data_IF_631877124857
#
_entry.id   IF_631877124857
#
_cell.length_a   1.000
_cell.length_b   1.000
_cell.length_c   1.000
_cell.angle_alpha   90.00
_cell.angle_beta   90.00
_cell.angle_gamma   90.00
#
_symmetry.space_group_name_H-M   'P 1'
#
loop_
_entity.id
_entity.type
_entity.pdbx_description
1 polymer ?
#
# COMPACT_ATOMS: atom_id res chain seq x y z
N UNK A 1 -17.56 9.73 -3.17
CA UNK A 1 -16.18 10.03 -2.21
C UNK A 1 -16.49 10.46 -1.15
N UNK A 2 -15.78 9.78 0.00
CA UNK A 2 -15.47 10.31 1.32
C UNK A 2 -14.28 11.06 1.23
N UNK A 3 -14.70 12.10 0.90
CA UNK A 3 -13.23 13.55 1.19
C UNK A 3 -12.17 12.99 -0.07
N UNK A 4 -11.24 12.38 0.29
CA UNK A 4 -10.80 12.41 -1.64
C UNK A 4 -10.47 10.69 -1.55
N UNK A 5 -10.92 10.42 -0.61
CA UNK A 5 -11.08 8.51 -1.17
C UNK A 5 -12.08 8.60 -2.15
N UNK A 6 -11.53 7.63 -3.01
CA UNK A 6 -12.34 7.27 -4.55
C UNK A 6 -12.56 5.49 -4.43
N UNK A 7 -11.28 4.85 -3.52
CA UNK A 7 -11.15 3.40 -3.63
C UNK A 7 -11.27 2.85 -2.34
N UNK A 8 -11.54 2.39 -2.11
CA UNK A 8 -11.15 1.09 -0.90
C UNK A 8 -11.42 -0.63 -1.05
N UNK A 9 -10.31 -1.14 -0.83
CA UNK A 9 -10.58 -2.54 -1.33
C UNK A 9 -9.59 -3.13 0.25
N UNK A 10 -10.02 -4.46 0.73
CA UNK A 10 -9.80 -5.28 1.86
C UNK A 10 -9.61 -6.61 1.07
N UNK A 11 -7.92 -6.83 1.09
CA UNK A 11 -7.21 -7.85 0.45
C UNK A 11 -7.63 -9.17 1.84
N UNK A 12 -8.22 -9.87 2.12
CA UNK A 12 -8.53 -11.51 3.06
C UNK A 12 -9.00 -10.73 3.95
N UNK A 13 -9.23 -11.49 5.22
CA UNK A 13 -7.83 -12.70 5.88
C UNK A 13 -8.02 -13.27 4.71
N UNK A 14 -7.57 -14.04 3.95
CA UNK A 14 -7.50 -15.43 3.15
C UNK A 14 -6.17 -16.17 3.37
N UNK A 15 -6.08 -17.35 2.94
CA UNK A 15 -5.01 -18.72 3.30
C UNK A 15 -4.30 -19.41 1.87
N UNK A 16 -3.65 -18.63 0.95
CA UNK A 16 -3.39 -19.51 0.00
C UNK A 16 -2.19 -20.34 0.27
N UNK A 17 -2.87 -21.60 -0.61
CA UNK A 17 -2.41 -22.86 -0.96
C UNK A 17 -0.51 -22.62 -1.93
N UNK A 18 -0.24 -23.76 -1.19
CA UNK A 18 1.09 -23.75 -1.70
C UNK A 18 1.24 -24.01 -3.57
N UNK A 19 1.84 -23.28 -4.30
CA UNK A 19 2.30 -23.33 -5.69
C UNK A 19 1.03 -22.87 -6.32
N UNK A 20 0.03 -21.30 -5.59
CA UNK A 20 -1.14 -21.17 -6.51
C UNK A 20 -0.67 -19.83 -6.49
N UNK A 21 -1.51 -19.00 -7.55
CA UNK A 21 -1.08 -17.70 -8.00
C UNK A 21 -1.00 -16.75 -7.02
N UNK A 22 -1.87 -16.71 -6.06
CA UNK A 22 -1.80 -15.91 -4.61
C UNK A 22 -2.17 -14.49 -5.55
N UNK A 23 -1.86 -13.86 -5.01
CA UNK A 23 -1.62 -12.11 -5.57
C UNK A 23 -0.82 -12.03 -6.89
N UNK A 24 -1.31 -11.80 -7.77
CA UNK A 24 -0.62 -11.72 -8.96
C UNK A 24 -1.21 -10.83 -9.95
N UNK A 25 -1.44 -9.40 -9.23
CA UNK A 25 -1.83 -8.20 -10.41
C UNK A 25 -0.49 -8.12 -11.35
N UNK A 26 -1.35 -8.04 -12.59
CA UNK A 26 -0.29 -7.88 -14.05
C UNK A 26 0.13 -6.17 -14.39
N UNK A 27 1.16 -6.37 -14.70
CA UNK A 27 1.33 -4.37 -15.19
C UNK A 27 -0.29 -3.79 -15.65
N UNK A 28 -0.29 -2.52 -15.41
CA UNK A 28 -1.74 -1.68 -15.13
C UNK A 28 -1.65 -0.35 -15.03
N UNK A 29 -2.22 0.84 -15.41
CA UNK A 29 -1.82 2.15 -15.50
C UNK A 29 -2.33 2.83 -14.28
N UNK A 30 -1.95 3.78 -13.62
CA UNK A 30 -2.72 4.67 -13.48
C UNK A 30 -2.67 6.35 -13.23
N UNK A 31 -3.33 7.12 -12.91
CA UNK A 31 -3.02 8.51 -13.50
C UNK A 31 -4.26 9.49 -12.24
N UNK A 32 -3.40 10.52 -12.37
CA UNK A 32 -4.85 11.31 -11.10
C UNK A 32 -4.75 11.34 -9.86
N UNK A 33 -3.76 10.10 -8.97
CA UNK A 33 -4.15 9.47 -7.57
C UNK A 33 -2.71 8.71 -7.23
N UNK A 34 -3.04 8.97 -5.61
CA UNK A 34 -2.15 7.91 -5.18
C UNK A 34 -3.03 7.30 -4.69
N UNK A 35 -2.05 5.76 -4.60
CA UNK A 35 -2.58 4.65 -4.45
C UNK A 35 -1.76 4.14 -2.46
N UNK A 36 -2.76 4.07 -1.36
CA UNK A 36 -2.01 3.57 -0.33
C UNK A 36 -2.44 2.03 0.33
N UNK A 37 -0.85 1.07 -0.20
CA UNK A 37 -1.33 -0.15 0.71
C UNK A 37 -0.84 -0.26 1.69
N UNK A 38 -1.35 -0.85 2.66
CA UNK A 38 -0.96 -1.49 3.87
C UNK A 38 -1.42 -3.06 4.38
N UNK A 39 -0.48 -3.65 4.71
CA UNK A 39 -0.70 -5.12 4.99
C UNK A 39 -1.22 -5.32 6.70
N UNK A 40 -1.23 -6.58 7.29
CA UNK A 40 -2.01 -6.90 8.38
C UNK A 40 -0.98 -7.98 8.31
N UNK A 41 -1.17 -9.43 7.24
CA UNK A 41 -0.33 -10.83 7.14
C UNK A 41 0.01 -10.34 5.78
N UNK A 42 1.04 -10.99 5.05
CA UNK A 42 1.75 -11.76 3.74
C UNK A 42 2.54 -10.87 3.96
N UNK A 43 2.82 -10.84 2.57
CA UNK A 43 4.04 -9.79 1.13
C UNK A 43 3.56 -9.48 0.19
N UNK A 44 3.26 -8.89 -0.23
CA UNK A 44 3.70 -7.64 -1.55
C UNK A 44 4.49 -7.59 -2.55
N UNK A 45 5.26 -8.08 -3.32
CA UNK A 45 6.12 -7.36 -4.33
C UNK A 45 5.22 -6.03 -5.14
N UNK A 46 6.00 -5.06 -4.89
CA UNK A 46 5.09 -4.12 -5.96
C UNK A 46 6.66 -3.33 -7.10
N UNK A 47 6.29 -3.25 -7.98
CA UNK A 47 7.33 -2.94 -8.94
C UNK A 47 6.97 -2.34 -10.06
N UNK A 48 7.32 -0.67 -10.66
CA UNK A 48 6.69 0.52 -11.34
C UNK A 48 7.68 0.76 -12.40
N UNK A 49 7.54 1.31 -13.15
CA UNK A 49 8.25 2.26 -14.09
C UNK A 49 9.11 3.56 -13.69
N UNK A 50 9.10 3.78 -12.48
CA UNK A 50 9.77 4.33 -11.95
C UNK A 50 11.32 4.32 -11.40
N UNK A 51 11.39 2.42 -11.37
CA UNK A 51 12.11 1.88 -10.89
C UNK A 51 12.29 1.43 -9.57
N UNK A 52 11.17 1.47 -8.72
CA UNK A 52 10.56 1.02 -7.81
C UNK A 52 10.36 -0.69 -7.87
N UNK A 53 11.07 -1.77 -6.82
CA UNK A 53 11.00 -2.54 -6.66
C UNK A 53 11.09 -3.01 -5.10
N UNK A 54 9.72 -3.03 -4.28
CA UNK A 54 9.88 -3.08 -3.09
C UNK A 54 8.61 -4.21 -2.86
N UNK A 55 9.14 -5.45 -1.75
CA UNK A 55 8.40 -6.03 -1.04
C UNK A 55 7.64 -4.81 0.43
N UNK A 56 6.30 -4.97 0.70
CA UNK A 56 5.67 -4.34 1.70
C UNK A 56 5.55 -6.12 2.34
N UNK A 57 5.50 -5.79 3.71
CA UNK A 57 4.82 -6.81 4.78
C UNK A 57 3.98 -5.90 5.94
N UNK A 58 3.74 -7.15 6.81
CA UNK A 58 2.51 -6.75 7.99
C UNK A 58 3.15 -5.35 8.62
N UNK A 59 2.49 -4.30 8.62
CA UNK A 59 2.66 -2.89 9.76
C UNK A 59 3.19 -1.57 8.60
N UNK A 60 3.81 -2.28 7.24
CA UNK A 60 4.63 -1.25 6.48
C UNK A 60 3.31 -0.59 5.50
N UNK A 61 4.13 0.14 4.69
CA UNK A 61 3.14 1.34 3.87
C UNK A 61 3.80 1.35 2.66
N UNK A 62 3.12 1.28 1.53
CA UNK A 62 3.71 1.46 0.80
C UNK A 62 2.87 2.85 -0.21
N UNK A 63 3.37 3.77 -0.13
CA UNK A 63 2.53 5.00 -1.23
C UNK A 63 3.19 5.50 -2.49
N UNK A 64 1.92 5.03 -3.17
CA UNK A 64 2.47 5.08 -4.80
C UNK A 64 1.71 6.55 -5.24
N UNK A 65 2.29 7.50 -5.78
CA UNK A 65 1.83 9.03 -6.74
C UNK A 65 1.64 8.80 -7.65
N UNK A 66 0.52 8.51 -8.66
CA UNK A 66 0.63 8.33 -9.92
C UNK A 66 0.71 9.27 -11.24
N UNK A 67 0.51 10.68 -10.59
CA UNK A 67 0.16 12.01 -10.71
C UNK A 67 0.00 11.85 -12.22
N UNK A 68 0.60 11.93 -13.42
CA UNK A 68 0.63 12.21 -14.86
C UNK A 68 0.84 10.37 -15.50
N UNK A 69 1.50 9.52 -14.31
CA UNK A 69 0.45 8.35 -15.23
C UNK A 69 1.76 7.52 -14.89
N UNK A 70 1.72 6.51 -13.73
CA UNK A 70 2.96 5.34 -13.04
C UNK A 70 1.95 3.70 -13.95
N UNK A 71 3.21 3.01 -14.22
CA UNK A 71 2.28 1.47 -14.78
C UNK A 71 3.34 0.26 -13.51
N UNK A 72 1.99 -0.57 -12.93
CA UNK A 72 3.00 -0.73 -11.49
C UNK A 72 2.24 -2.09 -11.55
N UNK A 73 2.71 -2.99 -11.26
CA UNK A 73 2.89 -4.55 -10.82
C UNK A 73 2.92 -4.84 -8.90
N UNK A 74 1.38 -5.71 -8.70
CA UNK A 74 1.83 -5.83 -7.52
C UNK A 74 1.41 -7.82 -7.44
N UNK A 75 2.79 -8.68 -6.96
CA UNK A 75 2.32 -9.72 -6.73
C UNK A 75 3.19 -10.62 -5.58
N UNK A 76 3.02 -11.68 -5.62
CA UNK A 76 3.40 -12.57 -4.29
C UNK A 76 4.85 -12.69 -5.19
N UNK A 77 5.99 -12.81 -3.97
CA UNK A 77 7.00 -13.65 -4.49
C UNK A 77 7.18 -14.67 -4.83
N UNK A 78 7.83 -14.80 -6.45
CA UNK A 78 8.35 -16.56 -6.79
C UNK A 78 8.11 -17.73 -5.42
N UNK A 79 9.79 -17.42 -4.55
CA UNK A 79 9.71 -18.12 -3.61
C UNK A 79 8.92 -18.65 -2.74
N UNK A 80 8.10 -17.34 -2.37
CA UNK A 80 6.95 -17.82 -1.52
C UNK A 80 5.49 -18.15 -2.00
N UNK A 81 5.52 -18.06 -3.29
CA UNK A 81 4.35 -19.25 -4.24
C UNK A 81 4.50 -20.46 -3.73
N UNK A 82 5.58 -20.95 -3.97
CA UNK A 82 6.20 -21.94 -3.46
C UNK A 82 5.54 -22.43 -1.97
N UNK A 83 5.81 -21.95 -1.06
CA UNK A 83 5.24 -22.16 0.15
C UNK A 83 3.57 -21.88 0.38
N UNK A 84 2.89 -21.00 -0.43
CA UNK A 84 2.02 -20.46 0.18
C UNK A 84 1.37 -19.66 1.35
N UNK A 85 0.45 -19.61 1.98
CA UNK A 85 0.41 -18.52 3.36
C UNK A 85 -0.84 -17.17 3.38
N UNK A 86 -0.85 -17.22 4.80
CA UNK A 86 -1.63 -15.96 4.69
C UNK A 86 -1.88 -14.78 3.52
N UNK A 87 -2.66 -13.65 3.43
CA UNK A 87 -2.97 -12.88 3.04
C UNK A 87 -4.03 -11.95 3.90
N UNK A 88 -3.16 -10.73 4.32
CA UNK A 88 -4.55 -9.35 4.56
C UNK A 88 -3.75 -8.43 4.88
N UNK A 89 -4.57 -7.59 4.44
CA UNK A 89 -4.50 -6.29 4.44
C UNK A 89 -5.17 -5.13 3.06
N UNK A 90 -5.06 -3.80 3.58
CA UNK A 90 -6.22 -2.77 2.63
C UNK A 90 -5.58 -1.83 1.36
N UNK A 91 -5.83 -1.90 0.48
CA UNK A 91 -5.64 -1.01 -0.74
C UNK A 91 -6.60 0.64 -0.53
N UNK A 92 -6.14 1.66 -0.69
CA UNK A 92 -6.61 2.69 -0.66
C UNK A 92 -6.17 3.34 -2.06
N UNK A 93 -7.78 4.06 -2.57
CA UNK A 93 -7.32 5.38 -3.66
C UNK A 93 -7.55 6.27 -3.48
N UNK A 94 -6.48 7.74 -3.64
CA UNK A 94 -6.66 8.85 -2.93
C UNK A 94 -6.71 9.92 -4.13
N UNK A 95 -7.80 10.40 -4.71
CA UNK A 95 -7.24 11.41 -5.59
C UNK A 95 -6.89 12.79 -5.36
N UNK A 96 -5.41 13.24 -6.50
CA UNK A 96 -5.10 14.08 -6.30
C UNK A 96 -5.56 15.22 -6.21
N UNK A 97 -5.35 16.41 -5.90
CA UNK A 97 -6.05 17.33 -5.74
C UNK A 97 -5.78 18.23 -7.55
N UNK A 98 -6.28 18.71 -8.13
CA UNK A 98 -6.11 19.25 -9.32
C UNK A 98 -5.08 19.80 -10.22
N UNK A 99 -4.22 20.59 -9.20
CA UNK A 99 -3.71 21.43 -9.20
C UNK A 99 -2.14 20.29 -9.32
N UNK A 100 -2.42 19.17 -9.19
CA UNK A 100 -1.37 17.98 -8.51
C UNK A 100 -1.82 17.00 -9.15
N UNK A 101 -2.73 16.50 -10.32
CA UNK A 101 -3.22 15.39 -11.21
C UNK A 101 -1.94 14.74 -12.08
N UNK A 102 -0.99 16.25 -12.47
CA UNK A 102 0.29 15.97 -13.46
C UNK A 102 1.52 15.86 -12.53
N UNK A 103 1.49 15.70 -11.74
CA UNK A 103 2.89 15.83 -10.89
C UNK A 103 3.86 14.53 -11.72
N UNK A 104 5.09 14.59 -11.35
CA UNK A 104 5.74 13.12 -11.42
C UNK A 104 4.88 12.34 -10.70
N UNK A 105 4.98 10.60 -11.20
CA UNK A 105 5.11 9.65 -10.69
C UNK A 105 6.22 9.25 -9.40
N UNK A 106 5.54 8.73 -8.33
CA UNK A 106 7.01 8.90 -7.25
C UNK A 106 6.35 7.19 -6.10
N UNK A 107 7.21 7.07 -5.94
CA UNK A 107 7.27 5.47 -5.00
C UNK A 107 7.84 6.18 -3.67
N UNK A 108 7.10 6.17 -2.01
CA UNK A 108 7.51 5.91 -1.12
C UNK A 108 6.94 4.53 -0.39
N UNK A 109 7.81 4.18 0.33
CA UNK A 109 8.02 2.87 1.07
C UNK A 109 8.36 3.39 2.43
N UNK A 110 7.42 2.71 3.79
CA UNK A 110 7.70 3.31 4.89
C UNK A 110 7.72 2.10 5.76
N UNK A 111 8.79 1.37 6.43
CA UNK A 111 8.50 0.38 7.31
C UNK A 111 8.08 0.67 8.20
N UNK A 112 8.00 -0.45 8.79
CA UNK A 112 6.85 -0.59 10.69
C UNK A 112 7.53 0.25 11.76
N UNK A 113 8.63 0.82 11.65
CA UNK A 113 9.02 1.36 12.73
C UNK A 113 9.05 2.78 12.39
N UNK A 114 8.64 3.26 10.82
CA UNK A 114 8.44 4.80 10.46
C UNK A 114 6.82 5.04 10.69
N UNK A 115 5.88 4.27 11.59
CA UNK A 115 4.46 4.42 11.95
C UNK A 115 4.36 4.65 13.06
N UNK A 116 3.86 5.44 13.71
CA UNK A 116 3.90 5.88 15.24
C UNK A 116 2.78 5.04 15.51
N UNK A 117 2.89 4.86 16.25
CA UNK A 117 2.01 3.71 17.12
C UNK A 117 1.23 4.86 18.35
N UNK A 118 -0.30 4.44 18.59
CA UNK A 118 -0.78 4.85 19.78
C UNK A 118 -1.44 4.17 20.77
N UNK A 119 -1.02 3.59 21.98
CA UNK A 119 -1.55 2.62 22.93
C UNK A 119 -1.54 3.10 24.43
N UNK A 120 -3.00 2.82 24.08
CA UNK A 120 -3.61 3.84 25.45
C UNK A 120 -4.77 2.93 26.31
N UNK A 121 -5.52 2.69 27.24
CA UNK A 121 -6.47 2.19 27.83
C UNK A 121 -7.37 0.92 26.64
N UNK A 122 -6.50 0.08 26.60
CA UNK A 122 -6.68 -1.04 25.35
C UNK A 122 -6.80 -0.82 24.08
N UNK A 123 -6.81 0.60 23.68
CA UNK A 123 -6.90 1.03 22.42
C UNK A 123 -5.20 0.70 21.66
N UNK A 124 -4.98 -0.09 20.47
CA UNK A 124 -3.74 0.14 19.85
C UNK A 124 -4.29 0.50 18.51
N UNK A 125 -3.83 1.52 18.33
CA UNK A 125 -4.01 2.16 16.80
C UNK A 125 -2.55 2.84 15.97
N UNK A 126 -2.87 2.61 15.10
CA UNK A 126 -1.65 2.66 13.51
C UNK A 126 -1.58 3.54 13.01
N UNK A 127 -0.80 4.99 12.90
CA UNK A 127 -1.25 6.16 12.21
C UNK A 127 -0.53 5.92 10.87
N UNK A 128 -0.99 5.79 10.03
CA UNK A 128 -0.84 5.43 8.60
C UNK A 128 -0.08 6.77 7.88
N UNK A 129 -1.09 7.58 7.89
CA UNK A 129 -1.04 8.90 7.53
C UNK A 129 -1.64 10.33 8.01
N UNK A 130 -1.31 11.01 7.91
CA UNK A 130 -1.56 12.68 8.50
C UNK A 130 -1.42 12.60 9.87
N UNK A 131 -2.38 13.52 11.11
CA UNK A 131 -1.86 13.52 12.15
C UNK A 131 -2.88 13.27 13.22
N UNK A 132 -2.44 12.26 14.52
CA UNK A 132 -3.73 12.08 15.16
C UNK A 132 -2.58 11.74 16.63
N UNK A 133 -3.46 12.19 17.75
CA UNK A 133 -3.16 11.42 19.26
C UNK A 133 -1.53 12.23 19.35
N UNK A 134 -1.26 13.52 18.66
CA UNK A 134 0.12 14.04 18.86
C UNK A 134 1.13 13.27 18.03
N UNK A 135 0.91 13.08 17.47
CA UNK A 135 1.88 12.28 16.55
C UNK A 135 1.52 12.61 14.70
N UNK A 136 2.75 12.50 14.05
CA UNK A 136 2.47 12.89 12.44
C UNK A 136 3.06 11.74 11.93
N UNK A 137 2.55 10.88 10.41
CA UNK A 137 3.02 10.02 10.04
C UNK A 137 4.41 10.47 8.84
N UNK A 138 4.97 9.71 8.19
CA UNK A 138 5.83 10.08 7.52
C UNK A 138 5.23 9.78 5.83
N UNK A 139 3.99 9.24 6.28
CA UNK A 139 3.72 9.66 4.51
C UNK A 139 3.31 10.64 3.79
N UNK A 140 3.65 10.73 2.77
CA UNK A 140 4.15 12.14 1.85
C UNK A 140 2.05 12.57 1.38
N UNK A 141 1.32 12.96 2.66
CA UNK A 141 0.11 13.71 2.32
C UNK A 141 -0.18 14.75 2.13
#
# INVERSE_FOLDING_TARGET
MVGPFIFLDQMGPAEFAPGSEAINVRPHPHIGLSTLTYLFEGEIMHRDNTGATQAIRPGEVNWMTAGSGIVHSERTDPLKKSQGGPMHGMQAWIALPTEHEEVAPSFVHLGEDGQPAYENGGLFARLVAGEAYGAKALAPV
#
